data_IF_656712011723
#
_entry.id   IF_656712011723
#
_cell.length_a   1.000
_cell.length_b   1.000
_cell.length_c   1.000
_cell.angle_alpha   90.00
_cell.angle_beta   90.00
_cell.angle_gamma   90.00
#
_symmetry.space_group_name_H-M   'P 1'
#
loop_
_entity.id
_entity.type
_entity.pdbx_description
1 polymer ?
#
# COMPACT_ATOMS: atom_id res chain seq x y z
N UNK A 1 -12.39 -2.90 -4.99
CA UNK A 1 -12.68 -3.68 -5.65
C UNK A 1 -12.82 -5.32 -5.48
N UNK A 2 -13.55 -6.18 -6.35
CA UNK A 2 -13.45 -7.30 -6.22
C UNK A 2 -11.94 -7.98 -6.82
N UNK A 3 -12.16 -9.53 -6.69
CA UNK A 3 -10.89 -10.34 -7.17
C UNK A 3 -10.85 -10.26 -8.86
N UNK A 4 -11.82 -9.64 -9.59
CA UNK A 4 -11.97 -9.40 -10.81
C UNK A 4 -11.55 -7.87 -11.37
N UNK A 5 -11.65 -6.99 -10.05
CA UNK A 5 -11.63 -5.33 -10.62
C UNK A 5 -12.55 -4.87 -10.99
N UNK A 6 -14.04 -5.40 -10.48
CA UNK A 6 -15.47 -4.63 -11.41
C UNK A 6 -15.27 -3.92 -9.43
N UNK A 7 -15.98 -3.24 -9.35
CA UNK A 7 -16.35 -1.65 -8.32
C UNK A 7 -17.81 -2.26 -7.48
N UNK A 8 -18.19 -2.09 -6.75
CA UNK A 8 -19.46 -1.98 -5.87
C UNK A 8 -20.31 -0.65 -6.26
N UNK A 9 -21.48 -1.51 -6.27
CA UNK A 9 -22.41 -0.29 -6.63
C UNK A 9 -22.23 0.99 -5.88
N UNK A 10 -22.67 2.41 -6.76
CA UNK A 10 -22.48 3.56 -5.79
C UNK A 10 -20.92 4.51 -5.84
N UNK A 11 -20.71 4.39 -4.57
CA UNK A 11 -19.05 5.12 -3.72
C UNK A 11 -18.51 4.05 -4.15
N UNK A 12 -17.38 4.12 -5.12
CA UNK A 12 -16.16 3.51 -4.86
C UNK A 12 -14.69 3.44 -4.19
N UNK A 13 -14.99 4.80 -3.10
CA UNK A 13 -13.45 5.35 -2.82
C UNK A 13 -14.11 6.34 -2.02
N UNK A 14 -13.82 6.05 -0.90
CA UNK A 14 -13.65 7.26 0.02
C UNK A 14 -12.24 8.31 0.16
N UNK A 15 -12.15 9.54 0.18
CA UNK A 15 -11.44 10.16 0.89
C UNK A 15 -11.49 10.79 2.39
N UNK A 16 -10.43 10.31 3.16
CA UNK A 16 -10.71 10.97 4.24
C UNK A 16 -9.85 12.37 5.08
N UNK A 17 -10.11 13.23 5.14
CA UNK A 17 -9.47 14.41 5.37
C UNK A 17 -9.08 14.78 6.49
N UNK A 18 -8.23 14.35 7.01
CA UNK A 18 -7.23 14.52 8.43
C UNK A 18 -7.09 16.09 9.27
N UNK A 19 -7.89 16.18 10.16
CA UNK A 19 -7.30 17.35 10.39
C UNK A 19 -5.41 17.97 10.55
N UNK A 20 -5.36 19.73 10.34
CA UNK A 20 -4.34 19.71 9.82
C UNK A 20 -4.10 20.98 10.29
N UNK A 21 -3.32 21.74 10.61
CA UNK A 21 -3.19 22.98 11.20
C UNK A 21 -1.58 23.69 10.94
N UNK A 22 -1.99 24.41 9.40
CA UNK A 22 -0.56 25.54 9.18
C UNK A 22 0.38 26.62 9.82
N UNK A 23 -0.45 26.38 10.76
CA UNK A 23 0.46 27.36 11.77
C UNK A 23 0.84 26.37 13.13
N UNK A 24 0.40 25.42 13.18
CA UNK A 24 0.91 24.53 14.70
C UNK A 24 2.11 23.37 13.91
N UNK A 25 1.57 23.12 12.74
CA UNK A 25 2.21 21.08 12.26
C UNK A 25 3.11 21.71 11.38
N UNK A 26 4.72 20.87 11.84
CA UNK A 26 5.56 21.17 11.22
C UNK A 26 4.86 20.40 9.06
N UNK A 27 5.76 21.19 8.16
CA UNK A 27 5.54 21.15 6.78
C UNK A 27 6.37 21.32 5.93
N UNK A 28 6.68 20.95 5.29
CA UNK A 28 7.28 21.36 3.95
C UNK A 28 6.50 22.28 3.07
N UNK A 29 7.18 23.40 2.71
CA UNK A 29 6.60 24.85 1.91
C UNK A 29 5.86 24.30 0.59
N UNK A 30 7.09 23.20 0.09
CA UNK A 30 6.44 22.93 -1.80
C UNK A 30 5.10 22.21 -2.03
N UNK A 31 4.94 21.28 -0.55
CA UNK A 31 4.55 19.97 -0.57
C UNK A 31 3.13 20.90 -0.18
N UNK A 32 2.92 22.23 0.62
CA UNK A 32 1.47 22.99 0.82
C UNK A 32 1.46 23.17 -0.54
N UNK A 33 2.23 24.32 -0.84
CA UNK A 33 1.67 24.48 -2.16
C UNK A 33 1.38 23.94 -3.47
N UNK A 34 1.99 22.70 -3.40
CA UNK A 34 1.24 21.91 -4.36
C UNK A 34 0.01 21.21 -4.18
N UNK A 35 -0.23 20.65 -2.74
CA UNK A 35 -1.67 20.53 -2.13
C UNK A 35 -2.97 21.33 -2.39
N UNK A 36 -2.23 22.64 -2.23
CA UNK A 36 -3.00 23.60 -2.00
C UNK A 36 -3.53 23.99 -3.98
N UNK A 37 -2.18 24.03 -4.72
CA UNK A 37 -2.85 23.63 -6.14
C UNK A 37 -3.86 22.66 -6.66
N UNK A 38 -3.41 21.35 -5.64
CA UNK A 38 -4.53 20.50 -6.22
C UNK A 38 -5.84 20.53 -6.00
N UNK A 39 -6.08 21.50 -5.02
CA UNK A 39 -7.68 22.11 -4.54
C UNK A 39 -7.62 21.57 -3.37
N UNK A 40 -6.57 21.06 -2.35
CA UNK A 40 -6.52 20.72 -0.70
C UNK A 40 -6.78 22.45 -0.58
N UNK A 41 -8.04 21.69 1.22
CA UNK A 41 -8.56 23.04 1.68
C UNK A 41 -8.62 23.08 2.52
N UNK A 42 -7.30 23.79 3.09
CA UNK A 42 -6.49 23.39 4.63
C UNK A 42 -7.09 24.39 5.46
N UNK A 43 -7.83 25.22 5.66
CA UNK A 43 -9.23 26.11 6.56
C UNK A 43 -9.80 25.02 6.74
N UNK A 44 -10.54 24.12 6.08
CA UNK A 44 -11.48 23.00 6.09
C UNK A 44 -10.79 21.77 6.54
N UNK A 45 -9.64 21.59 6.78
CA UNK A 45 -9.13 20.64 7.73
C UNK A 45 -8.74 20.85 9.44
N UNK A 46 -8.10 22.20 9.09
CA UNK A 46 -8.24 23.01 10.72
C UNK A 46 -9.58 22.74 11.15
N UNK A 47 -10.56 23.30 10.41
CA UNK A 47 -11.83 23.07 11.47
C UNK A 47 -13.18 22.02 11.22
N UNK A 48 -12.59 21.45 9.94
CA UNK A 48 -13.72 20.49 10.37
C UNK A 48 -12.97 19.00 10.00
N UNK A 49 -11.38 18.47 9.84
CA UNK A 49 -10.59 17.61 9.21
C UNK A 49 -10.86 16.54 10.85
N UNK A 50 -10.81 14.77 10.39
CA UNK A 50 -11.04 14.15 11.17
C UNK A 50 -10.02 14.27 12.30
N UNK A 51 -9.99 13.72 13.72
CA UNK A 51 -9.37 12.84 14.54
C UNK A 51 -8.62 12.04 14.00
N UNK A 52 -7.07 12.16 13.83
CA UNK A 52 -6.72 10.78 13.91
C UNK A 52 -7.09 9.43 14.70
N UNK A 53 -6.47 9.71 15.83
CA UNK A 53 -7.27 8.40 16.29
C UNK A 53 -8.53 7.71 16.48
N UNK A 54 -9.21 8.81 16.77
CA UNK A 54 -10.66 8.34 16.50
C UNK A 54 -10.79 7.33 14.74
N UNK A 55 -10.48 8.12 13.75
CA UNK A 55 -9.97 7.08 13.00
C UNK A 55 -9.37 5.69 12.51
N UNK A 56 -8.59 5.68 13.66
CA UNK A 56 -7.77 4.45 14.02
C UNK A 56 -8.36 3.18 15.01
N UNK A 57 -9.14 3.82 15.41
CA UNK A 57 -10.16 3.13 16.60
C UNK A 57 -11.64 2.50 15.59
N UNK A 58 -11.89 3.42 14.71
CA UNK A 58 -12.43 2.66 13.71
C UNK A 58 -12.08 2.22 12.66
N UNK A 59 -10.75 1.98 12.33
CA UNK A 59 -10.27 1.40 11.13
C UNK A 59 -9.86 -0.18 11.70
N UNK A 60 -9.76 -0.05 13.08
CA UNK A 60 -9.16 -1.21 13.83
C UNK A 60 -10.27 -2.56 14.08
N UNK A 61 -11.44 -2.06 13.64
CA UNK A 61 -12.65 -2.81 14.15
C UNK A 61 -13.30 -2.55 12.69
N UNK A 62 -12.70 -2.06 11.96
CA UNK A 62 -13.58 -2.19 10.54
C UNK A 62 -13.95 -3.40 9.67
N UNK A 63 -12.82 -4.36 9.68
CA UNK A 63 -12.18 -5.41 9.16
C UNK A 63 -11.60 -5.18 7.99
N UNK A 64 -11.09 -3.92 7.96
CA UNK A 64 -10.16 -4.56 6.73
C UNK A 64 -8.23 -3.91 6.74
N UNK A 65 -8.36 -3.72 8.31
CA UNK A 65 -7.07 -4.06 8.97
C UNK A 65 -7.29 -5.64 9.94
N UNK A 66 -5.79 -6.32 9.82
CA UNK A 66 -5.47 -7.55 10.50
C UNK A 66 -6.34 -8.66 10.19
N UNK A 67 -6.85 -8.51 8.69
CA UNK A 67 -7.97 -9.56 8.30
C UNK A 67 -6.71 -10.66 6.88
N UNK A 68 -7.10 -11.41 6.51
CA UNK A 68 -6.26 -12.45 5.88
C UNK A 68 -6.56 -12.08 4.39
N UNK A 69 -8.35 -11.74 4.65
CA UNK A 69 -8.70 -11.55 3.48
C UNK A 69 -8.66 -10.62 2.57
N UNK A 70 -8.20 -9.18 3.33
CA UNK A 70 -7.79 -8.47 2.47
C UNK A 70 -6.89 -8.15 1.71
N UNK A 71 -6.92 -7.58 0.45
CA UNK A 71 -5.61 -7.50 -0.09
C UNK A 71 -5.60 -5.81 -0.38
N UNK A 72 -4.00 -5.05 0.09
CA UNK A 72 -3.64 -4.02 0.28
C UNK A 72 -3.35 -3.49 -1.20
N UNK A 73 -3.53 -2.42 -2.34
CA UNK A 73 -2.56 -2.08 -3.26
C UNK A 73 -2.68 -0.32 -2.89
N UNK A 74 -1.22 -0.66 -3.80
CA UNK A 74 -0.55 0.53 -3.16
C UNK A 74 0.11 0.90 -4.36
N UNK A 75 0.75 2.60 -4.06
CA UNK A 75 2.07 2.57 -5.56
C UNK A 75 3.14 3.63 -4.50
N UNK A 76 4.27 3.06 -4.71
CA UNK A 76 5.24 4.00 -3.65
C UNK A 76 5.22 4.14 -2.67
N UNK A 77 4.79 3.08 -1.88
CA UNK A 77 3.88 3.31 -0.48
C UNK A 77 4.24 2.84 0.79
N UNK A 78 5.96 3.03 0.49
CA UNK A 78 7.00 3.25 2.08
C UNK A 78 6.13 4.48 3.17
N UNK A 79 5.75 5.58 2.66
CA UNK A 79 5.54 6.68 3.47
C UNK A 79 4.30 6.35 3.91
N UNK A 80 3.23 5.47 3.07
CA UNK A 80 1.83 5.94 3.20
C UNK A 80 1.84 5.07 4.15
N UNK A 81 2.43 3.53 4.29
CA UNK A 81 2.40 2.85 5.44
C UNK A 81 2.63 3.03 6.57
N UNK A 82 3.74 3.64 6.46
CA UNK A 82 4.36 4.05 8.20
C UNK A 82 3.35 5.43 8.45
N UNK A 83 2.78 6.36 7.64
CA UNK A 83 1.50 6.79 8.53
C UNK A 83 0.66 6.13 9.03
N UNK A 84 0.39 4.92 8.54
CA UNK A 84 -0.71 4.26 9.01
C UNK A 84 -0.51 2.95 9.99
N UNK A 85 0.80 2.95 10.09
CA UNK A 85 1.62 1.82 10.93
C UNK A 85 1.10 2.85 12.42
N UNK A 86 2.29 4.20 12.07
CA UNK A 86 2.27 5.06 13.24
C UNK A 86 0.56 5.36 13.53
N UNK A 87 -0.34 5.58 13.11
CA UNK A 87 -1.90 6.08 13.32
C UNK A 87 -2.45 4.80 14.09
N UNK A 88 -2.46 3.29 13.75
CA UNK A 88 -2.75 2.20 14.19
C UNK A 88 -1.89 1.82 15.61
N UNK A 89 -0.62 2.26 15.87
CA UNK A 89 -0.39 2.10 17.09
C UNK A 89 -0.08 3.18 17.83
N UNK A 90 -0.05 4.19 17.44
CA UNK A 90 -0.53 5.56 18.25
C UNK A 90 1.19 5.92 19.04
N UNK A 91 2.04 5.40 18.06
CA UNK A 91 3.36 4.96 18.53
C UNK A 91 4.95 5.96 17.65
N UNK A 92 5.63 6.40 17.96
CA UNK A 92 6.47 6.35 16.95
C UNK A 92 7.07 4.91 15.99
N UNK A 93 7.72 5.06 14.81
CA UNK A 93 7.42 4.30 14.14
C UNK A 93 8.77 3.53 14.90
N UNK A 94 9.01 1.96 14.82
CA UNK A 94 10.53 0.98 15.20
C UNK A 94 11.46 1.64 14.68
N UNK A 95 12.87 1.58 15.47
CA UNK A 95 13.54 2.38 14.82
C UNK A 95 14.71 1.32 13.49
N UNK A 96 14.49 -0.09 13.67
CA UNK A 96 14.80 -1.08 12.91
C UNK A 96 13.87 -1.45 11.93
N UNK A 97 14.15 -1.46 10.95
CA UNK A 97 13.51 -1.39 9.46
C UNK A 97 12.77 -3.30 9.33
N UNK A 98 13.56 -4.10 10.11
CA UNK A 98 12.90 -5.17 10.10
C UNK A 98 11.50 -5.53 11.12
N UNK A 99 11.40 -4.83 12.31
CA UNK A 99 10.67 -4.18 13.54
C UNK A 99 9.12 -3.39 12.39
N UNK A 100 9.50 -2.75 11.92
CA UNK A 100 8.65 -2.32 11.23
C UNK A 100 7.95 -3.07 10.03
N UNK A 101 8.33 -4.06 9.58
CA UNK A 101 7.85 -4.77 8.57
C UNK A 101 7.20 -6.11 9.64
N UNK A 102 7.82 -6.30 10.79
CA UNK A 102 6.57 -7.30 11.52
C UNK A 102 5.68 -6.87 11.89
N UNK A 103 5.34 -5.26 12.20
CA UNK A 103 4.03 -4.25 12.62
C UNK A 103 3.17 -4.60 11.42
N UNK A 104 3.85 -3.64 10.21
CA UNK A 104 3.79 -3.63 9.22
C UNK A 104 2.31 -5.28 8.69
N UNK A 105 3.42 -6.33 8.76
CA UNK A 105 2.65 -7.18 8.55
C UNK A 105 1.32 -8.21 8.67
N UNK A 106 1.96 -7.70 10.45
CA UNK A 106 0.22 -7.78 11.51
C UNK A 106 -0.91 -6.89 10.94
N UNK A 107 -0.84 -5.58 10.51
CA UNK A 107 -1.99 -5.05 9.95
C UNK A 107 -2.70 -5.02 8.69
N UNK A 108 -1.37 -5.46 7.82
CA UNK A 108 -1.78 -5.72 6.38
C UNK A 108 -0.57 -7.01 5.50
N UNK A 109 -1.37 -8.03 6.11
CA UNK A 109 -1.23 -9.28 5.69
C UNK A 109 -0.55 -9.60 4.06
N UNK A 110 -1.54 -9.17 3.12
CA UNK A 110 -1.18 -9.29 1.91
C UNK A 110 -1.28 -7.23 1.00
N UNK A 111 -0.11 -7.65 0.96
CA UNK A 111 0.26 -6.08 0.06
C UNK A 111 0.94 -6.02 -1.43
N UNK A 112 0.50 -5.20 -2.55
CA UNK A 112 1.07 -5.25 -3.66
C UNK A 112 1.14 -3.76 -4.37
N UNK A 113 2.54 -3.14 -3.85
CA UNK A 113 3.08 -1.91 -4.42
C UNK A 113 3.30 -2.26 -5.99
N UNK A 114 2.55 -1.37 -6.46
CA UNK A 114 2.10 -1.53 -8.48
C UNK A 114 3.46 -1.07 -8.71
N UNK A 115 4.70 0.29 -7.75
CA UNK A 115 5.57 0.48 -8.19
C UNK A 115 7.01 -0.39 -8.08
N UNK A 116 6.51 -1.76 -6.89
CA UNK A 116 7.66 -2.61 -6.98
C UNK A 116 7.51 -3.77 -8.07
N UNK A 117 6.10 -4.14 -8.63
CA UNK A 117 5.62 -4.55 -9.65
C UNK A 117 6.35 -4.60 -10.82
N UNK A 118 6.41 -3.06 -11.15
CA UNK A 118 6.61 -2.46 -12.22
C UNK A 118 8.15 -2.94 -12.49
N UNK A 119 8.76 -3.39 -11.47
CA UNK A 119 10.38 -3.52 -11.96
C UNK A 119 10.39 -4.97 -12.59
N UNK A 120 9.63 -5.95 -12.85
CA UNK A 120 9.34 -6.85 -13.20
C UNK A 120 8.71 -6.52 -14.80
N UNK A 121 8.05 -5.18 -15.53
CA UNK A 121 7.19 -4.59 -16.58
C UNK A 121 8.75 -4.08 -17.39
N UNK A 122 9.36 -4.90 -18.11
CA UNK A 122 9.86 -4.34 -19.24
C UNK A 122 9.98 -2.63 -19.86
N UNK A 123 8.84 -2.22 -20.11
CA UNK A 123 8.47 -0.66 -20.17
C UNK A 123 7.79 -0.10 -19.21
N UNK A 124 7.25 -0.13 -18.52
CA UNK A 124 6.62 0.69 -17.34
C UNK A 124 7.99 1.51 -16.31
N UNK A 125 7.81 2.37 -16.53
CA UNK A 125 8.41 3.72 -15.86
C UNK A 125 7.68 4.89 -15.33
N UNK A 126 8.14 5.60 -14.47
CA UNK A 126 8.04 7.19 -14.04
C UNK A 126 7.13 7.05 -12.73
N UNK A 127 6.02 7.94 -12.81
CA UNK A 127 5.11 8.43 -11.22
C UNK A 127 3.72 7.76 -12.00
N UNK A 128 3.20 7.50 -10.79
CA UNK A 128 1.74 7.07 -10.91
C UNK A 128 1.07 7.98 -12.38
N UNK A 129 0.98 8.92 -12.78
CA UNK A 129 0.41 9.19 -14.10
C UNK A 129 1.17 8.80 -15.32
N UNK A 130 2.21 9.04 -15.20
CA UNK A 130 2.83 8.11 -16.37
C UNK A 130 2.87 6.82 -16.32
N UNK A 131 2.73 6.22 -15.45
CA UNK A 131 2.26 4.56 -16.08
C UNK A 131 0.71 4.30 -15.82
N UNK A 132 -0.37 5.70 -15.30
CA UNK A 132 -1.68 5.46 -16.13
C UNK A 132 -1.47 5.61 -17.63
N UNK A 133 -1.02 6.86 -18.36
CA UNK A 133 -1.02 7.13 -19.45
C UNK A 133 -0.49 6.14 -20.55
N UNK A 134 0.94 5.68 -19.94
CA UNK A 134 1.37 4.12 -20.63
C UNK A 134 0.35 3.26 -20.51
N UNK A 135 -0.59 2.84 -19.28
CA UNK A 135 -2.13 1.57 -19.76
C UNK A 135 -3.24 2.58 -20.14
N UNK A 136 -3.20 3.70 -21.15
CA UNK A 136 -4.22 3.70 -21.64
C UNK A 136 -5.18 4.43 -20.48
N UNK A 137 -5.15 4.61 -18.98
CA UNK A 137 -5.79 4.69 -17.97
C UNK A 137 -6.70 5.93 -17.98
N UNK A 138 -7.55 6.51 -18.01
CA UNK A 138 -8.67 7.79 -17.72
C UNK A 138 -8.14 7.85 -16.20
N UNK A 139 -8.20 8.63 -15.75
CA UNK A 139 -8.06 9.66 -13.83
C UNK A 139 -9.64 9.90 -14.12
N UNK A 140 -9.86 9.65 -12.72
CA UNK A 140 -11.35 10.28 -12.04
C UNK A 140 -10.97 11.13 -11.11
N UNK A 141 -11.26 11.88 -10.57
CA UNK A 141 -11.05 13.03 -9.62
C UNK A 141 -9.54 14.06 -10.07
N UNK A 142 -9.27 15.07 -8.85
CA UNK A 142 -8.30 15.27 -9.26
C UNK A 142 -6.94 14.90 -9.06
N UNK A 143 -6.03 15.23 -9.61
CA UNK A 143 -4.67 14.58 -9.29
C UNK A 143 -3.94 15.00 -7.98
N UNK A 144 -2.95 14.08 -7.81
CA UNK A 144 -2.44 14.87 -5.91
C UNK A 144 -3.40 15.13 -5.00
N UNK A 145 -4.82 13.92 -5.19
CA UNK A 145 -5.95 13.70 -4.02
C UNK A 145 -5.96 12.36 -3.90
N UNK A 146 -6.00 11.77 -2.64
CA UNK A 146 -5.68 10.62 -2.08
C UNK A 146 -6.95 9.60 -2.25
N UNK A 147 -7.84 10.14 -2.97
CA UNK A 147 -9.09 9.58 -3.25
C UNK A 147 -8.75 9.23 -4.94
N UNK A 148 -8.78 10.22 -5.44
CA UNK A 148 -8.34 10.02 -7.33
C UNK A 148 -6.92 9.18 -7.76
N UNK A 149 -6.05 9.18 -6.25
CA UNK A 149 -4.77 8.49 -6.64
C UNK A 149 -5.24 7.37 -6.53
N UNK A 150 -5.76 6.80 -5.07
CA UNK A 150 -5.99 5.45 -5.02
C UNK A 150 -6.80 5.08 -5.77
N UNK A 151 -7.84 5.25 -6.24
CA UNK A 151 -8.43 4.87 -7.51
C UNK A 151 -7.80 4.22 -8.45
N UNK A 152 -6.98 5.47 -9.05
CA UNK A 152 -5.91 5.43 -10.70
C UNK A 152 -4.90 4.04 -9.96
N UNK A 153 -4.82 4.18 -9.12
CA UNK A 153 -3.70 2.88 -8.54
C UNK A 153 -4.45 1.83 -8.43
N UNK A 154 -5.63 1.69 -8.33
CA UNK A 154 -6.45 0.09 -8.61
C UNK A 154 -6.46 -0.12 -9.87
N UNK A 155 -7.05 1.00 -10.55
CA UNK A 155 -7.17 0.57 -11.93
C UNK A 155 -5.55 0.09 -12.89
N UNK A 156 -4.51 0.66 -12.07
CA UNK A 156 -3.04 0.25 -12.58
C UNK A 156 -2.82 -0.77 -12.42
N UNK A 157 -3.27 -0.81 -11.61
CA UNK A 157 -3.13 -2.96 -10.65
C UNK A 157 -3.69 -3.66 -11.54
N UNK A 158 -5.04 -3.56 -11.72
CA UNK A 158 -5.85 -4.78 -12.85
C UNK A 158 -5.13 -5.07 -14.23
N UNK A 159 -4.97 -3.62 -15.07
CA UNK A 159 -4.49 -3.22 -16.28
C UNK A 159 -3.22 -4.28 -15.74
N UNK A 160 -2.21 -3.66 -14.91
CA UNK A 160 -1.04 -4.28 -14.95
C UNK A 160 -1.35 -5.80 -14.76
N UNK A 161 -1.92 -6.23 -14.01
CA UNK A 161 -1.97 -7.91 -13.86
C UNK A 161 -2.66 -8.71 -14.85
N UNK A 162 -3.38 -7.60 -15.68
CA UNK A 162 -4.13 -8.24 -17.21
C UNK A 162 -2.71 -8.32 -18.27
N UNK A 163 -1.71 -7.53 -18.09
CA UNK A 163 -1.03 -7.46 -19.18
C UNK A 163 0.64 -7.78 -19.42
N UNK A 164 0.83 -7.78 -17.76
CA UNK A 164 2.09 -8.78 -17.26
C UNK A 164 2.48 -9.58 -16.65
N UNK A 165 1.09 -10.53 -16.04
CA UNK A 165 1.23 -11.13 -15.27
C UNK A 165 0.44 -12.27 -15.52
N UNK A 166 -0.23 -12.43 -16.66
CA UNK A 166 -1.82 -13.34 -17.06
C UNK A 166 -2.13 -14.01 -15.89
N UNK A 167 -3.00 -12.78 -15.66
CA UNK A 167 -4.04 -13.13 -14.63
C UNK A 167 -3.42 -13.26 -12.97
N UNK A 168 -2.22 -13.51 -12.69
CA UNK A 168 -1.83 -13.97 -11.76
C UNK A 168 -0.48 -13.25 -11.17
N UNK A 169 -0.74 -12.92 -10.00
CA UNK A 169 0.76 -12.27 -8.95
C UNK A 169 1.34 -13.93 -8.20
N UNK A 170 2.34 -13.81 -8.62
CA UNK A 170 3.01 -14.63 -7.38
C UNK A 170 3.52 -13.62 -6.25
N UNK A 171 2.73 -14.22 -4.99
CA UNK A 171 2.80 -13.66 -3.54
C UNK A 171 3.99 -13.80 -3.28
N UNK A 172 4.52 -14.77 -3.54
CA UNK A 172 5.69 -15.65 -3.01
C UNK A 172 7.42 -13.92 -3.12
N UNK A 173 6.61 -13.94 -4.51
CA UNK A 173 7.85 -12.99 -5.05
C UNK A 173 7.10 -11.22 -4.64
N UNK A 174 5.85 -11.05 -4.91
CA UNK A 174 5.42 -9.46 -4.34
C UNK A 174 4.93 -9.14 -3.28
N UNK A 175 4.49 -10.33 -2.92
CA UNK A 175 3.34 -9.51 -1.56
C UNK A 175 4.25 -8.95 -0.46
N UNK A 176 4.07 -8.03 0.20
CA UNK A 176 4.56 -7.33 1.42
C UNK A 176 5.70 -6.66 0.84
N UNK A 177 5.69 -6.21 -0.32
CA UNK A 177 7.25 -5.63 -0.90
C UNK A 177 7.03 -4.34 -1.43
N UNK A 178 7.38 -3.37 -0.05
CA UNK A 178 7.62 -2.25 -0.82
C UNK A 178 8.71 -1.36 -1.69
N UNK A 179 7.88 -0.63 -2.57
CA UNK A 179 9.22 -0.11 -3.38
C UNK A 179 10.09 0.82 -2.28
N UNK A 180 11.45 0.61 -2.62
CA UNK A 180 12.90 1.52 -1.70
C UNK A 180 13.19 1.25 -0.54
N UNK A 181 12.28 -0.15 0.15
CA UNK A 181 12.64 -0.86 1.05
C UNK A 181 12.75 -2.63 1.06
N UNK A 182 13.42 -3.05 2.02
CA UNK A 182 13.53 -4.69 2.77
C UNK A 182 14.74 -4.76 1.41
N UNK A 183 15.23 -4.17 0.83
CA UNK A 183 16.33 -4.88 0.33
C UNK A 183 17.21 -6.20 0.97
N UNK A 184 17.04 -6.52 2.56
CA UNK A 184 18.12 -7.06 3.16
C UNK A 184 17.10 -8.58 3.48
N UNK A 185 16.02 -8.88 3.28
CA UNK A 185 14.98 -9.84 4.38
C UNK A 185 14.42 -10.02 2.78
N UNK A 186 15.43 -11.82 2.68
CA UNK A 186 14.90 -12.76 2.19
C UNK A 186 14.10 -13.69 3.21
N UNK A 187 12.86 -13.58 3.20
CA UNK A 187 12.03 -14.03 4.60
C UNK A 187 12.68 -15.68 4.61
N UNK A 188 12.93 -16.24 5.59
CA UNK A 188 13.07 -17.56 5.80
C UNK A 188 11.80 -18.61 4.81
N UNK A 189 12.11 -19.24 4.22
CA UNK A 189 11.17 -20.60 3.57
C UNK A 189 11.14 -21.51 5.06
N UNK A 190 9.58 -21.47 5.41
CA UNK A 190 8.79 -22.74 5.84
C UNK A 190 8.87 -23.59 5.31
N UNK A 191 9.92 -24.31 4.83
CA UNK A 191 9.76 -25.52 4.58
C UNK A 191 9.81 -26.28 5.96
N UNK A 192 8.63 -27.20 6.11
CA UNK A 192 8.63 -28.40 7.12
C UNK A 192 9.62 -29.42 5.93
N UNK A 193 10.87 -30.02 6.20
CA UNK A 193 11.74 -30.84 5.86
C UNK A 193 11.44 -32.15 6.64
N UNK A 194 10.67 -32.67 6.18
CA UNK A 194 10.43 -33.96 6.32
C UNK A 194 11.86 -34.64 6.91
N UNK A 195 12.12 -35.02 8.30
CA UNK A 195 13.42 -36.22 8.45
C UNK A 195 13.06 -37.53 7.77
N UNK A 196 14.71 -37.45 7.30
CA UNK A 196 15.25 -38.38 6.87
C UNK A 196 14.85 -39.87 7.61
N UNK A 197 14.25 -40.79 6.46
CA UNK A 197 14.87 -42.66 7.01
C UNK A 197 16.15 -42.63 6.67
N UNK A 198 16.79 -43.25 8.12
CA UNK A 198 17.83 -43.98 8.03
C UNK A 198 18.20 -45.59 7.08
N UNK A 199 18.03 -45.42 5.92
CA UNK A 199 18.96 -47.06 6.11
C UNK A 199 20.24 -47.02 5.71
N UNK A 200 20.25 -47.69 6.79
CA UNK A 200 21.74 -48.89 7.12
C UNK A 200 21.76 -49.68 5.95
N UNK A 201 22.57 -49.75 5.63
CA UNK A 201 23.00 -50.86 4.59
C UNK A 201 24.66 -51.24 5.13
N UNK A 202 24.70 -52.26 5.47
CA UNK A 202 26.35 -52.82 5.93
C UNK A 202 26.41 -54.87 5.31
N UNK A 203 27.49 -54.23 4.40
CA UNK A 203 28.02 -55.37 4.47
C UNK A 203 27.74 -56.72 3.15
N UNK A 204 28.75 -56.50 1.91
CA UNK A 204 30.09 -57.02 2.03
C UNK A 204 30.78 -56.49 0.72
#
# INVERSE_FOLDING_TARGET
>A
MNEDGDYPPGTTTWQFNFKFNLTEDMYSQDSIDLLQNSGLQFKKHEEEGIDTLYFAELLMTSGLVLCENVKWLSFHSGYDFGYLVKLLTDARLPEEEHDFFQILNLFFPAIYDVKYLMKSCKNLKGGLQEVADQLELKRIGRQHQAGSDSLLTGMAFFRMKELFFEDNIDDAKYCGRLYGLGSGSTQPQNGLSSSGQEETNNKH
#
